data_IF_956777462508
#
_entry.id   IF_956777462508
#
_cell.length_a   1.000
_cell.length_b   1.000
_cell.length_c   1.000
_cell.angle_alpha   90.00
_cell.angle_beta   90.00
_cell.angle_gamma   90.00
#
_symmetry.space_group_name_H-M   'P 1'
#
loop_
_entity.id
_entity.type
_entity.pdbx_description
1 polymer ?
#
# COMPACT_ATOMS: atom_id res chain seq x y z
N UNK A 1 1.84 22.40 -5.19
CA UNK A 1 2.48 21.30 -5.63
C UNK A 1 2.06 20.05 -4.62
N UNK A 2 1.73 19.84 -3.51
CA UNK A 2 1.00 19.13 -2.30
C UNK A 2 0.01 18.99 -2.71
N UNK A 3 -1.05 19.51 -3.21
CA UNK A 3 -2.03 18.91 -3.25
C UNK A 3 -2.46 17.92 -4.53
N UNK A 4 -1.53 17.90 -5.59
CA UNK A 4 -1.27 16.88 -6.86
C UNK A 4 -0.73 15.29 -6.23
N UNK A 5 -0.02 15.42 -5.23
CA UNK A 5 0.35 14.08 -4.54
C UNK A 5 -0.41 13.44 -3.77
N UNK A 6 -1.35 14.74 -2.94
CA UNK A 6 -1.91 13.92 -2.11
C UNK A 6 -3.27 13.65 -2.66
N UNK A 7 -3.90 14.26 -3.67
CA UNK A 7 -5.33 13.28 -4.44
C UNK A 7 -4.34 12.35 -5.28
N UNK A 8 -2.83 11.83 -5.68
CA UNK A 8 -2.36 10.78 -6.42
C UNK A 8 -2.75 9.59 -4.87
N UNK A 9 -2.40 10.16 -4.07
CA UNK A 9 -1.78 9.08 -2.83
C UNK A 9 -3.13 8.43 -2.38
N UNK A 10 -4.00 9.68 -1.89
CA UNK A 10 -5.46 9.22 -1.66
C UNK A 10 -6.10 8.77 -2.81
N UNK A 11 -6.07 8.67 -3.99
CA UNK A 11 -6.79 7.80 -5.07
C UNK A 11 -6.68 6.50 -5.00
N UNK A 12 -4.80 6.16 -5.31
CA UNK A 12 -4.34 4.92 -5.18
C UNK A 12 -4.46 4.10 -3.82
N UNK A 13 -4.68 4.85 -2.71
CA UNK A 13 -5.05 4.25 -1.16
C UNK A 13 -6.36 3.70 -1.56
N UNK A 14 -7.53 4.02 -1.97
CA UNK A 14 -8.52 4.13 -2.01
C UNK A 14 -9.00 3.31 -2.83
N UNK A 15 -8.25 3.02 -4.08
CA UNK A 15 -8.19 1.64 -5.23
C UNK A 15 -7.72 0.26 -4.37
N UNK A 16 -6.60 0.67 -3.23
CA UNK A 16 -5.47 -0.55 -3.28
C UNK A 16 -6.88 -1.10 -1.52
N UNK A 17 -7.80 0.11 -1.33
CA UNK A 17 -8.32 -0.49 0.08
C UNK A 17 -9.70 -1.39 -0.39
N UNK A 18 -10.50 -0.53 -1.88
CA UNK A 18 -11.40 -1.31 -2.59
C UNK A 18 -11.35 -3.35 -2.90
N UNK A 19 -9.85 -3.52 -2.70
CA UNK A 19 -9.54 -5.01 -3.20
C UNK A 19 -9.64 -5.83 -1.71
N UNK A 20 -10.21 -6.82 -1.32
CA UNK A 20 -9.74 -7.41 -0.07
C UNK A 20 -8.74 -8.34 -0.23
N UNK A 21 -8.23 -8.43 0.64
CA UNK A 21 -6.90 -9.06 0.73
C UNK A 21 -6.87 -9.83 2.22
N UNK A 22 -7.63 -10.08 2.87
CA UNK A 22 -7.21 -10.16 4.14
C UNK A 22 -7.03 -12.15 4.43
N UNK A 23 -5.89 -11.72 5.37
CA UNK A 23 -5.09 -13.47 5.50
C UNK A 23 -6.12 -14.25 6.31
N UNK A 24 -5.83 -15.40 6.08
CA UNK A 24 -6.64 -16.86 6.59
C UNK A 24 -5.38 -17.19 7.54
N UNK A 25 -5.48 -17.72 8.76
CA UNK A 25 -4.49 -17.90 9.85
C UNK A 25 -4.64 -19.86 9.68
N UNK A 26 -5.99 -20.13 9.37
CA UNK A 26 -6.42 -21.69 9.37
C UNK A 26 -5.79 -21.64 7.94
N UNK A 27 -4.99 -21.03 7.14
CA UNK A 27 -5.11 -21.87 5.80
C UNK A 27 -3.33 -21.87 5.79
N UNK A 28 -3.64 -23.29 4.94
CA UNK A 28 -2.34 -23.98 4.67
C UNK A 28 -1.49 -23.99 3.51
N UNK A 29 -1.96 -22.71 2.75
CA UNK A 29 -1.51 -22.77 1.48
C UNK A 29 -1.07 -20.79 1.16
N UNK A 30 -0.14 -20.92 0.49
CA UNK A 30 0.54 -19.42 0.14
C UNK A 30 0.34 -18.73 -1.01
N UNK A 31 -0.64 -17.68 -1.13
CA UNK A 31 -1.19 -16.94 -0.45
C UNK A 31 -2.47 -17.88 0.68
N UNK A 32 -2.79 -17.09 1.54
CA UNK A 32 -3.87 -17.65 2.54
C UNK A 32 -5.00 -17.52 1.94
N UNK A 33 -5.44 -16.45 0.75
CA UNK A 33 -6.63 -16.52 0.79
C UNK A 33 -6.37 -16.09 -1.03
N UNK A 34 -7.38 -16.23 -2.10
CA UNK A 34 -6.98 -16.27 -3.20
C UNK A 34 -7.29 -14.52 -3.83
N UNK A 35 -7.86 -13.67 -2.85
CA UNK A 35 -7.70 -12.21 -3.36
C UNK A 35 -6.78 -11.63 -2.46
N UNK A 36 -5.56 -11.70 -2.17
CA UNK A 36 -4.59 -11.80 -2.23
C UNK A 36 -3.63 -11.41 -3.79
N UNK A 37 -3.95 -12.78 -4.68
CA UNK A 37 -3.63 -12.95 -5.69
C UNK A 37 -3.98 -11.37 -6.63
N UNK A 38 -5.65 -11.01 -6.56
CA UNK A 38 -6.04 -10.18 -6.93
C UNK A 38 -5.34 -8.79 -7.09
N UNK A 39 -4.92 -8.22 -5.85
CA UNK A 39 -4.05 -7.09 -5.19
C UNK A 39 -2.95 -7.66 -5.90
N UNK A 40 -2.49 -8.66 -5.98
CA UNK A 40 -0.89 -8.86 -6.30
C UNK A 40 -0.82 -8.46 -8.20
N UNK A 41 -1.53 -8.87 -8.53
CA UNK A 41 -2.08 -8.57 -10.34
C UNK A 41 -2.41 -7.05 -10.78
N UNK A 42 -3.31 -6.32 -9.60
CA UNK A 42 -3.43 -4.75 -9.83
C UNK A 42 -2.03 -4.37 -9.94
N UNK A 43 -1.11 -4.55 -8.76
CA UNK A 43 0.34 -3.78 -8.45
C UNK A 43 1.17 -4.43 -9.31
N UNK A 44 0.97 -5.53 -9.73
CA UNK A 44 1.84 -5.82 -11.31
C UNK A 44 1.74 -5.08 -12.09
N UNK A 45 0.53 -4.66 -12.87
CA UNK A 45 -0.27 -4.24 -13.92
C UNK A 45 0.24 -2.48 -14.07
N UNK A 46 0.06 -1.95 -12.85
CA UNK A 46 0.54 -0.30 -12.36
C UNK A 46 1.70 -0.46 -12.10
N UNK A 47 2.63 -1.50 -11.69
CA UNK A 47 4.29 -1.47 -12.29
C UNK A 47 4.89 -1.58 -13.53
N UNK A 48 4.38 -2.45 -14.00
CA UNK A 48 4.20 -2.20 -15.44
C UNK A 48 3.73 -1.29 -16.48
N UNK A 49 2.97 -0.54 -16.26
CA UNK A 49 2.23 0.33 -16.66
C UNK A 49 2.71 1.98 -16.50
N UNK A 50 3.41 1.55 -14.76
CA UNK A 50 4.84 2.94 -14.81
C UNK A 50 5.93 2.92 -14.97
N UNK A 51 6.06 1.58 -16.69
CA UNK A 51 7.37 1.55 -17.06
C UNK A 51 8.38 0.93 -16.19
N UNK A 52 8.59 0.05 -15.32
CA UNK A 52 9.12 -1.08 -14.57
C UNK A 52 9.58 -2.24 -15.16
N UNK A 53 10.95 -2.68 -15.48
CA UNK A 53 11.64 -3.93 -15.70
C UNK A 53 10.87 -5.07 -14.31
N UNK A 54 11.46 -6.12 -15.09
CA UNK A 54 11.35 -7.31 -14.01
C UNK A 54 10.41 -7.50 -13.62
N UNK A 55 8.74 -7.04 -14.08
CA UNK A 55 7.77 -7.39 -12.97
C UNK A 55 7.60 -8.62 -13.17
N UNK A 56 7.04 -9.43 -12.14
CA UNK A 56 7.08 -10.97 -11.70
C UNK A 56 6.22 -11.10 -10.97
N UNK A 57 4.92 -11.73 -10.96
CA UNK A 57 4.49 -12.23 -10.17
C UNK A 57 4.60 -13.79 -9.46
N UNK A 58 4.73 -14.16 -8.22
CA UNK A 58 5.47 -15.54 -8.15
C UNK A 58 4.05 -16.43 -7.75
N UNK A 59 4.28 -17.66 -7.82
CA UNK A 59 2.92 -18.38 -7.05
C UNK A 59 2.24 -18.25 -5.47
N UNK A 60 2.89 -17.25 -4.96
CA UNK A 60 2.87 -16.97 -3.54
C UNK A 60 2.10 -15.56 -3.45
N UNK A 61 1.85 -14.88 -4.73
CA UNK A 61 1.27 -13.71 -4.67
C UNK A 61 2.45 -12.76 -4.47
N UNK A 62 3.76 -12.88 -4.86
CA UNK A 62 4.84 -12.04 -4.24
C UNK A 62 5.05 -11.06 -5.52
N UNK A 63 4.73 -10.10 -5.45
CA UNK A 63 5.12 -8.89 -6.77
C UNK A 63 6.60 -8.42 -6.37
N UNK A 64 7.44 -9.15 -7.54
CA UNK A 64 8.89 -8.20 -7.64
C UNK A 64 8.25 -7.30 -8.77
N UNK A 65 9.46 -5.92 -8.73
CA UNK A 65 9.62 -4.98 -10.06
C UNK A 65 11.08 -4.45 -9.74
N UNK A 66 11.73 -4.10 -11.11
CA UNK A 66 13.14 -2.90 -10.91
C UNK A 66 12.94 -2.08 -11.82
N UNK A 67 13.57 -1.14 -10.64
CA UNK A 67 13.60 0.82 -11.85
C UNK A 67 15.14 0.87 -11.84
N UNK A 68 15.77 0.72 -13.04
CA UNK A 68 17.22 0.88 -13.04
C UNK A 68 17.54 2.26 -12.48
N UNK A 69 18.40 2.40 -11.66
CA UNK A 69 18.98 3.53 -11.64
C UNK A 69 19.69 3.71 -12.75
N UNK A 70 20.28 5.51 -12.18
CA UNK A 70 21.15 6.03 -13.23
C UNK A 70 22.57 6.37 -12.91
N UNK A 71 22.89 5.80 -11.48
CA UNK A 71 24.23 5.72 -10.97
C UNK A 71 24.76 4.37 -10.94
N UNK A 72 26.05 4.32 -11.49
CA UNK A 72 26.36 2.67 -12.13
C UNK A 72 26.89 2.06 -10.29
N UNK A 73 27.58 3.10 -9.58
CA UNK A 73 28.51 2.65 -8.50
C UNK A 73 27.49 2.85 -6.96
N UNK A 74 26.37 3.46 -7.43
CA UNK A 74 25.32 3.45 -5.85
C UNK A 74 24.55 2.26 -5.56
N UNK A 75 24.73 1.68 -4.25
CA UNK A 75 24.16 1.01 -3.88
C UNK A 75 22.72 0.33 -4.19
N UNK A 76 22.28 -0.64 -4.40
CA UNK A 76 21.23 -1.17 -4.58
C UNK A 76 20.23 -0.98 -3.12
N UNK A 77 18.86 0.07 -3.59
CA UNK A 77 18.07 -0.28 -2.37
C UNK A 77 16.54 -0.79 -2.34
N UNK A 78 16.14 -1.98 -1.80
CA UNK A 78 15.16 -2.70 -2.05
C UNK A 78 13.71 -2.12 -1.06
N UNK A 79 12.52 -1.66 -1.34
CA UNK A 79 11.20 -1.52 -0.52
C UNK A 79 10.40 -2.70 -0.31
N UNK A 80 9.94 -3.03 0.76
CA UNK A 80 9.55 -4.30 1.05
C UNK A 80 8.26 -3.52 2.00
N UNK A 81 7.18 -4.23 1.51
CA UNK A 81 5.29 -4.25 2.04
C UNK A 81 4.88 -5.38 1.48
N UNK A 82 3.21 -5.61 2.41
CA UNK A 82 2.48 -6.49 2.69
C UNK A 82 1.23 -6.05 2.32
N UNK A 83 0.86 -7.08 1.09
CA UNK A 83 -0.59 -6.88 0.62
C UNK A 83 -1.86 -6.84 1.11
N UNK A 84 -1.51 -8.53 2.64
CA UNK A 84 -2.93 -8.34 3.18
C UNK A 84 -3.57 -7.48 4.08
N UNK A 85 -3.85 -8.00 5.17
CA UNK A 85 -5.18 -7.30 5.96
C UNK A 85 -5.21 -8.14 6.94
N UNK A 86 -5.40 -7.80 8.26
CA UNK A 86 -5.32 -8.80 9.47
C UNK A 86 -6.51 -9.29 9.51
N UNK A 87 -6.84 -10.28 9.78
CA UNK A 87 -8.37 -11.20 10.43
C UNK A 87 -8.55 -11.22 11.71
N UNK A 88 -9.06 -9.67 12.13
CA UNK A 88 -9.81 -9.55 13.66
C UNK A 88 -10.97 -9.99 14.34
N UNK A 89 -11.68 -10.97 13.05
CA UNK A 89 -13.13 -11.18 13.39
C UNK A 89 -14.47 -10.04 12.41
N UNK A 90 -13.51 -9.12 11.60
CA UNK A 90 -14.77 -8.38 11.02
C UNK A 90 -14.85 -8.39 10.11
N UNK A 91 -15.32 -7.65 9.05
CA UNK A 91 -15.83 -7.67 7.35
C UNK A 91 -14.23 -7.88 7.02
N UNK A 92 -14.03 -8.51 5.91
CA UNK A 92 -13.13 -8.07 4.80
C UNK A 92 -13.10 -7.08 4.12
N UNK A 93 -14.10 -6.53 3.70
CA UNK A 93 -14.61 -5.91 2.84
C UNK A 93 -14.30 -4.23 3.75
N UNK A 94 -13.57 -3.52 3.14
CA UNK A 94 -13.51 -1.98 3.32
C UNK A 94 -14.35 -1.09 3.03
N UNK A 95 -15.16 -0.04 3.82
CA UNK A 95 -15.50 1.12 3.58
C UNK A 95 -14.88 2.52 3.91
N UNK A 96 -13.95 2.86 2.87
CA UNK A 96 -13.34 3.85 3.72
C UNK A 96 -13.83 5.69 3.59
N UNK A 97 -13.67 5.94 4.79
CA UNK A 97 -14.32 7.70 4.81
C UNK A 97 -13.35 8.41 4.95
N UNK A 98 -13.09 9.42 4.25
CA UNK A 98 -12.46 11.24 4.94
C UNK A 98 -13.66 12.01 5.58
N UNK A 99 -13.32 11.86 7.12
CA UNK A 99 -13.89 12.60 8.06
C UNK A 99 -12.90 13.13 8.62
N UNK A 100 -13.34 14.69 9.39
CA UNK A 100 -12.49 15.40 9.85
C UNK A 100 -12.36 15.24 11.30
N UNK A 101 -11.55 15.15 11.93
CA UNK A 101 -11.23 14.43 12.77
C UNK A 101 -11.32 16.37 14.37
N UNK A 102 -12.34 16.37 14.77
CA UNK A 102 -12.55 18.27 15.56
C UNK A 102 -12.05 17.71 16.71
N UNK A 103 -11.53 16.89 17.60
CA UNK A 103 -11.12 16.64 19.19
C UNK A 103 -12.39 16.16 20.17
N UNK A 104 -13.59 15.33 19.05
CA UNK A 104 -14.82 14.70 20.09
C UNK A 104 -14.69 14.04 19.59
N UNK A 105 -15.62 13.07 20.10
CA UNK A 105 -16.06 11.63 19.41
C UNK A 105 -16.53 11.50 18.21
N UNK A 106 -16.20 10.64 17.55
CA UNK A 106 -17.10 10.48 16.22
C UNK A 106 -17.56 9.62 15.63
N UNK A 107 -18.81 9.43 15.42
CA UNK A 107 -19.48 8.28 14.90
C UNK A 107 -18.44 7.93 13.62
N UNK A 108 -18.42 6.49 13.45
CA UNK A 108 -18.05 6.00 12.34
C UNK A 108 -19.07 5.20 11.56
N UNK A 109 -20.14 4.67 12.69
CA UNK A 109 -21.07 4.36 11.84
C UNK A 109 -22.65 4.59 12.53
N UNK A 110 -23.84 5.20 12.20
CA UNK A 110 -24.80 5.84 13.02
C UNK A 110 -25.89 4.32 13.03
N UNK A 111 -26.04 3.58 11.72
CA UNK A 111 -26.57 2.67 12.09
C UNK A 111 -26.64 1.45 12.65
N UNK A 112 -25.56 1.08 13.23
CA UNK A 112 -23.96 0.10 14.15
C UNK A 112 -24.43 0.88 15.52
N UNK A 113 -24.30 1.94 15.39
CA UNK A 113 -23.97 2.66 16.59
C UNK A 113 -22.69 2.58 17.11
N UNK A 114 -21.80 2.73 15.68
CA UNK A 114 -19.93 2.52 16.12
C UNK A 114 -19.22 3.84 16.41
N UNK A 115 -18.58 4.05 17.30
CA UNK A 115 -18.09 5.31 17.48
C UNK A 115 -16.39 5.33 17.63
N UNK A 116 -15.32 6.18 17.34
CA UNK A 116 -13.92 6.36 17.59
C UNK A 116 -14.47 7.43 19.36
N UNK A 117 -14.08 6.49 20.11
CA UNK A 117 -13.73 7.57 21.28
C UNK A 117 -12.92 7.95 21.85
N UNK A 118 -12.71 9.18 22.17
CA UNK A 118 -11.32 9.88 22.10
C UNK A 118 -10.55 9.50 23.10
N UNK A 119 -11.42 9.20 24.46
CA UNK A 119 -10.85 8.51 25.39
C UNK A 119 -10.32 7.16 25.49
N UNK A 120 -10.97 6.56 24.66
CA UNK A 120 -10.29 4.86 23.90
C UNK A 120 -8.80 5.20 23.11
N UNK A 121 -9.03 6.21 22.20
CA UNK A 121 -8.18 6.26 21.39
C UNK A 121 -7.09 7.75 21.44
N UNK A 122 -6.44 8.24 22.78
CA UNK A 122 -5.90 9.09 22.98
C UNK A 122 -4.75 9.49 21.76
N UNK A 123 -4.17 8.79 20.98
CA UNK A 123 -3.23 8.68 20.12
C UNK A 123 -3.72 9.38 18.86
N UNK A 124 -5.02 9.34 18.35
CA UNK A 124 -5.67 10.48 17.66
C UNK A 124 -5.56 12.38 17.94
N UNK A 125 -5.19 12.49 18.98
CA UNK A 125 -4.90 14.02 19.67
C UNK A 125 -4.55 14.85 19.15
N UNK A 126 -3.45 14.51 17.88
CA UNK A 126 -2.47 15.15 17.09
C UNK A 126 -3.16 16.17 16.05
N UNK A 127 -4.38 15.21 15.49
CA UNK A 127 -4.78 15.51 14.06
C UNK A 127 -5.60 16.01 14.07
N UNK A 128 -6.49 17.00 15.38
CA UNK A 128 -7.96 18.04 15.19
C UNK A 128 -7.32 18.99 14.24
N UNK A 129 -8.61 18.86 13.47
CA UNK A 129 -9.04 20.11 12.36
C UNK A 129 -7.81 19.44 11.34
N UNK A 130 -7.62 17.76 10.94
CA UNK A 130 -7.36 17.02 9.97
C UNK A 130 -8.09 16.43 9.27
N UNK A 131 -7.90 16.31 7.79
CA UNK A 131 -8.66 15.34 7.38
C UNK A 131 -8.15 14.18 7.79
N UNK A 132 -8.72 12.40 7.96
CA UNK A 132 -8.20 11.53 8.13
C UNK A 132 -9.17 9.98 7.75
N UNK A 133 -8.64 9.36 7.39
CA UNK A 133 -9.28 7.88 6.48
C UNK A 133 -9.45 7.02 7.57
N UNK A 134 -10.71 7.27 7.71
CA UNK A 134 -11.03 5.80 8.59
C UNK A 134 -12.10 5.10 7.94
N UNK A 135 -11.92 3.67 8.36
CA UNK A 135 -13.04 2.98 8.18
C UNK A 135 -14.82 3.23 8.63
N UNK A 136 -16.20 2.45 8.10
CA UNK A 136 -16.91 2.49 8.66
C UNK A 136 -16.90 2.16 10.39
N UNK A 137 -16.04 1.33 10.71
CA UNK A 137 -16.21 0.28 11.90
C UNK A 137 -16.53 -0.89 11.53
N UNK A 138 -16.72 -1.09 10.35
CA UNK A 138 -17.50 -2.51 10.40
C UNK A 138 -16.11 -3.40 9.87
N UNK A 139 -14.75 -3.07 9.32
CA UNK A 139 -13.89 -3.10 9.08
C UNK A 139 -12.55 -2.68 9.66
N UNK A 140 -11.06 -3.33 9.66
CA UNK A 140 -9.79 -2.50 10.03
C UNK A 140 -9.97 -1.81 8.25
N UNK A 141 -9.65 -1.06 8.91
CA UNK A 141 -9.07 0.19 7.46
C UNK A 141 -7.95 -0.46 6.13
N UNK A 142 -6.98 -1.25 6.83
CA UNK A 142 -6.06 -2.02 5.85
C UNK A 142 -4.98 -1.08 5.35
N UNK A 143 -4.89 0.54 6.52
CA UNK A 143 -3.58 1.01 6.20
C UNK A 143 -2.64 0.70 6.48
N UNK A 144 -2.07 -0.53 7.25
CA UNK A 144 -1.55 -1.82 7.52
C UNK A 144 -1.56 -2.85 6.53
N UNK A 145 -0.71 -2.61 5.46
CA UNK A 145 0.64 -1.87 5.09
C UNK A 145 0.21 -1.60 3.79
N UNK A 146 -1.32 -1.47 3.36
CA UNK A 146 -1.60 -0.66 1.83
C UNK A 146 -1.35 0.90 1.93
N UNK A 147 -0.89 1.86 3.01
CA UNK A 147 -0.58 2.61 2.87
C UNK A 147 0.79 2.70 2.51
N UNK A 148 2.17 2.31 2.74
CA UNK A 148 2.96 2.04 2.96
C UNK A 148 3.18 1.07 0.77
N UNK A 149 2.66 0.45 0.40
CA UNK A 149 2.28 -0.05 -0.77
C UNK A 149 1.78 1.44 -1.85
N UNK A 150 0.47 2.00 -1.40
CA UNK A 150 0.39 3.26 -1.68
C UNK A 150 1.68 4.27 -1.73
N UNK A 151 2.64 4.31 -0.64
CA UNK A 151 3.68 5.31 -1.12
C UNK A 151 4.93 4.35 -1.98
N UNK A 152 5.44 3.45 -1.58
CA UNK A 152 6.04 3.37 -2.96
C UNK A 152 5.46 3.02 -4.25
N UNK A 153 4.40 2.73 -4.72
CA UNK A 153 3.62 2.75 -5.74
C UNK A 153 4.07 3.96 -6.57
N UNK A 154 3.50 4.68 -6.00
CA UNK A 154 3.76 6.37 -6.23
C UNK A 154 5.21 6.97 -6.20
N UNK A 155 5.99 6.88 -5.38
CA UNK A 155 7.60 6.98 -5.46
C UNK A 155 7.67 5.95 -6.65
N UNK A 156 7.62 5.12 -7.04
CA UNK A 156 8.00 3.84 -8.19
C UNK A 156 7.88 5.14 -9.64
N UNK A 157 6.56 5.50 -9.75
CA UNK A 157 5.88 6.38 -10.67
C UNK A 157 6.80 7.83 -10.54
N UNK A 158 6.42 8.19 -9.65
CA UNK A 158 7.05 9.68 -9.32
C UNK A 158 8.58 10.21 -9.01
N UNK A 159 9.56 8.99 -9.47
CA UNK A 159 11.01 9.10 -9.11
C UNK A 159 11.48 9.28 -10.51
N UNK A 160 11.76 10.17 -11.17
CA UNK A 160 12.49 10.27 -12.74
C UNK A 160 14.09 10.16 -12.21
N UNK A 161 14.65 9.36 -13.02
CA UNK A 161 15.49 9.45 -13.58
C UNK A 161 15.90 11.11 -14.32
N UNK A 162 17.49 11.64 -13.98
CA UNK A 162 17.66 12.81 -14.44
C UNK A 162 17.73 12.19 -15.83
N UNK A 163 17.19 12.74 -16.91
CA UNK A 163 16.60 13.02 -18.59
C UNK A 163 17.69 13.69 -19.15
N UNK A 164 18.40 14.26 -18.37
CA UNK A 164 19.62 15.97 -18.66
C UNK A 164 21.25 14.93 -18.65
N UNK A 165 21.41 13.72 -19.36
CA UNK A 165 22.37 13.80 -20.02
C UNK A 165 23.27 12.19 -21.06
N UNK A 166 22.62 12.80 -22.09
CA UNK A 166 23.57 11.50 -23.19
C UNK A 166 22.61 10.91 -24.18
N UNK A 167 21.89 11.86 -25.53
CA UNK A 167 21.69 11.72 -27.20
C UNK A 167 23.52 11.06 -26.83
N UNK A 168 23.72 9.72 -26.94
CA UNK A 168 25.21 9.64 -27.78
C UNK A 168 25.61 8.67 -26.78
N UNK A 169 25.82 7.34 -27.42
CA UNK A 169 26.48 6.80 -26.58
C UNK A 169 26.54 4.93 -26.15
N UNK A 170 26.24 4.47 -26.81
CA UNK A 170 25.98 2.85 -26.17
C UNK A 170 26.86 2.78 -24.79
N UNK A 171 26.79 2.43 -23.53
CA UNK A 171 27.01 1.82 -22.77
C UNK A 171 26.56 1.38 -21.33
N UNK A 172 25.58 -0.48 -21.77
CA UNK A 172 25.04 -1.27 -21.00
C UNK A 172 26.05 -1.92 -19.74
N UNK A 173 25.48 -0.81 -18.31
CA UNK A 173 25.67 -0.99 -17.54
C UNK A 173 24.57 -1.14 -16.65
N UNK A 174 24.25 -2.41 -16.50
CA UNK A 174 22.98 -3.13 -15.73
C UNK A 174 23.11 -2.93 -14.11
N UNK A 175 22.55 -2.17 -12.97
CA UNK A 175 22.20 -2.99 -11.76
C UNK A 175 20.34 -1.67 -11.52
N UNK A 176 19.60 -2.31 -10.70
CA UNK A 176 18.81 -2.82 -10.17
C UNK A 176 18.25 -2.37 -9.22
N UNK A 177 16.79 -1.36 -8.82
CA UNK A 177 16.58 -1.38 -7.61
C UNK A 177 15.42 -2.47 -8.02
N UNK A 178 14.80 -3.04 -6.12
CA UNK A 178 13.50 -4.00 -6.36
C UNK A 178 12.78 -3.31 -5.08
N UNK A 179 11.39 -3.49 -6.08
CA UNK A 179 9.96 -3.21 -4.62
C UNK A 179 9.49 -4.55 -4.74
N UNK A 180 9.59 -5.29 -3.56
CA UNK A 180 8.99 -6.46 -3.42
C UNK A 180 7.45 -6.35 -2.42
N UNK A 181 6.59 -6.68 -2.93
CA UNK A 181 5.35 -6.87 -2.41
C UNK A 181 5.07 -8.61 -1.38
N UNK A 182 5.42 -8.64 -0.39
CA UNK A 182 4.97 -10.02 -0.11
C UNK A 182 3.55 -10.44 0.80
N UNK A 183 3.42 -11.49 0.82
CA UNK A 183 1.93 -12.03 1.49
C UNK A 183 2.56 -12.32 2.87
N UNK A 184 1.97 -11.86 3.84
CA UNK A 184 2.86 -12.41 5.35
C UNK A 184 2.29 -13.95 5.77
N UNK A 185 3.55 -14.40 5.89
CA UNK A 185 3.30 -15.59 6.11
C UNK A 185 3.07 -16.08 7.56
N UNK A 186 2.26 -17.27 7.90
CA UNK A 186 1.88 -17.57 9.51
C UNK A 186 3.32 -17.94 10.47
N UNK A 187 3.51 -16.50 10.93
CA UNK A 187 5.04 -16.80 12.05
C UNK A 187 5.89 -15.40 11.86
N UNK A 188 5.31 -13.91 12.07
CA UNK A 188 6.07 -12.82 12.57
C UNK A 188 5.55 -11.53 11.83
N UNK A 189 4.43 -11.14 12.19
CA UNK A 189 3.87 -9.91 12.54
C UNK A 189 4.22 -9.30 13.97
N UNK A 190 5.20 -8.94 14.40
CA UNK A 190 5.18 -7.94 15.71
C UNK A 190 6.02 -6.59 15.14
#
# INVERSE_FOLDING_TARGET
MTDKLESQLTERFFRYLAISSQSDAKSTTLPSTPSQHAMAELLADELRASGLDEVVIDEHATVTAVKRGNRPDAPRIGFITHIDTVDVGLSPDIHPQILTWQGEDLCLNAEQDIWLRREEHPEIAPYVGQQVIFSDGTSVLGADNKAAVTVVMTLMENLKGDQRRHRGGLCAGRRNWAARCESAGSGNAL
#
